data_IF_561752990687
#
_entry.id   IF_561752990687
#
_cell.length_a   1.000
_cell.length_b   1.000
_cell.length_c   1.000
_cell.angle_alpha   90.00
_cell.angle_beta   90.00
_cell.angle_gamma   90.00
#
_symmetry.space_group_name_H-M   'P 1'
#
loop_
_entity.id
_entity.type
_entity.pdbx_description
1 polymer ?
#
# COMPACT_ATOMS: atom_id res chain seq x y z
N UNK A 1 -1.91 -19.99 -5.56
CA UNK A 1 -2.66 -19.51 -5.08
C UNK A 1 -3.01 -18.14 -6.49
N UNK A 2 -4.35 -18.68 -6.73
CA UNK A 2 -4.84 -17.57 -7.40
C UNK A 2 -4.58 -16.01 -6.48
N UNK A 3 -5.36 -15.80 -5.51
CA UNK A 3 -5.63 -14.79 -4.82
C UNK A 3 -4.27 -13.93 -4.56
N UNK A 4 -2.90 -14.94 -4.05
CA UNK A 4 -1.77 -14.27 -4.10
C UNK A 4 -0.82 -14.10 -5.53
N UNK A 5 -1.28 -14.77 -6.38
CA UNK A 5 -0.92 -14.08 -7.26
C UNK A 5 -1.49 -12.80 -7.98
N UNK A 6 -2.23 -12.70 -7.84
CA UNK A 6 -3.42 -11.92 -8.43
C UNK A 6 -2.54 -10.42 -7.22
N UNK A 7 -2.48 -10.92 -6.37
CA UNK A 7 -2.22 -9.04 -5.62
C UNK A 7 -0.46 -9.14 -6.12
N UNK A 8 0.40 -10.15 -6.47
CA UNK A 8 1.92 -9.93 -6.72
C UNK A 8 1.53 -9.18 -7.66
N UNK A 9 0.93 -9.75 -9.01
CA UNK A 9 0.82 -8.98 -10.11
C UNK A 9 0.51 -7.37 -9.84
N UNK A 10 -0.44 -7.03 -8.69
CA UNK A 10 -1.31 -5.53 -8.52
C UNK A 10 0.44 -4.94 -7.35
N UNK A 11 0.79 -5.83 -7.10
CA UNK A 11 2.15 -4.73 -6.41
C UNK A 11 2.75 -4.63 -7.34
N UNK A 12 3.20 -4.78 -8.43
CA UNK A 12 4.21 -5.28 -9.38
C UNK A 12 3.77 -3.53 -10.50
N UNK A 13 2.47 -3.33 -10.34
CA UNK A 13 2.08 -1.77 -10.83
C UNK A 13 2.61 -0.71 -10.04
N UNK A 14 2.80 -0.92 -9.25
CA UNK A 14 3.54 0.24 -8.45
C UNK A 14 4.62 0.74 -8.36
N UNK A 15 4.39 2.55 -8.60
CA UNK A 15 5.57 3.11 -8.71
C UNK A 15 6.14 2.60 -7.32
N UNK A 16 7.85 3.02 -7.32
CA UNK A 16 8.51 3.26 -6.56
C UNK A 16 8.35 3.85 -5.21
N UNK A 17 7.63 4.82 -5.42
CA UNK A 17 7.13 6.25 -4.29
C UNK A 17 5.69 5.64 -4.09
N UNK A 18 5.07 4.76 -4.53
CA UNK A 18 3.68 4.51 -3.88
C UNK A 18 3.81 3.23 -3.23
N UNK A 19 5.10 2.14 -3.52
CA UNK A 19 5.48 1.00 -2.76
C UNK A 19 6.29 1.82 -1.00
N UNK A 20 6.42 2.35 -0.90
CA UNK A 20 6.86 3.44 -0.07
C UNK A 20 5.60 3.61 1.00
N UNK A 21 4.86 4.21 -0.11
CA UNK A 21 3.36 4.67 0.62
C UNK A 21 2.56 3.55 1.43
N UNK A 22 2.69 2.57 0.30
CA UNK A 22 1.97 1.44 1.05
C UNK A 22 2.64 0.58 2.37
N UNK A 23 4.21 0.78 1.86
CA UNK A 23 4.65 0.15 3.55
C UNK A 23 4.65 1.09 4.84
N UNK A 24 4.50 2.53 4.45
CA UNK A 24 4.33 3.02 5.51
C UNK A 24 2.79 3.39 6.09
N UNK A 25 2.03 2.83 5.40
CA UNK A 25 0.51 2.34 5.91
C UNK A 25 0.04 1.63 6.44
N UNK A 26 1.21 0.28 5.71
CA UNK A 26 1.39 -0.88 6.35
C UNK A 26 1.91 -1.11 8.22
N UNK A 27 2.46 0.11 8.22
CA UNK A 27 3.06 0.08 9.62
C UNK A 27 2.28 0.90 10.48
N UNK A 28 1.05 1.69 10.03
CA UNK A 28 0.13 2.17 10.60
C UNK A 28 0.03 3.97 11.18
N UNK A 29 0.94 4.37 9.61
CA UNK A 29 1.26 5.46 9.75
C UNK A 29 0.41 6.64 9.20
N UNK A 30 -0.38 7.72 9.46
CA UNK A 30 -0.86 8.52 9.39
C UNK A 30 -0.80 9.21 7.86
N UNK A 31 -1.73 10.13 6.88
CA UNK A 31 -0.92 10.65 6.34
C UNK A 31 -0.25 11.72 5.94
N UNK A 32 -0.25 12.31 7.50
CA UNK A 32 0.40 13.75 8.00
C UNK A 32 1.70 12.93 8.15
N UNK A 33 1.73 12.05 8.32
CA UNK A 33 3.50 11.50 9.51
C UNK A 33 3.83 10.69 7.80
N UNK A 34 3.33 10.08 7.20
CA UNK A 34 3.87 9.95 5.46
C UNK A 34 4.46 11.25 4.91
N UNK A 35 3.46 12.26 4.93
CA UNK A 35 3.98 13.60 3.98
C UNK A 35 5.14 14.13 5.10
N UNK A 36 5.24 14.06 6.47
CA UNK A 36 6.94 14.56 6.77
C UNK A 36 7.97 13.81 6.23
N UNK A 37 7.59 12.15 6.31
CA UNK A 37 8.78 11.65 5.68
C UNK A 37 9.41 11.42 4.79
N UNK A 38 8.26 11.49 3.71
CA UNK A 38 9.11 11.68 2.05
C UNK A 38 8.92 13.10 2.04
N UNK A 39 8.86 14.48 3.07
CA UNK A 39 9.43 15.50 2.32
C UNK A 39 8.11 16.19 1.20
N UNK A 40 7.09 15.55 1.31
CA UNK A 40 5.95 16.12 0.53
C UNK A 40 4.50 16.44 1.00
N UNK A 41 3.47 16.80 0.67
CA UNK A 41 2.21 17.80 0.93
C UNK A 41 1.72 16.58 1.58
N UNK A 42 0.37 16.60 2.68
CA UNK A 42 -0.72 15.53 2.61
C UNK A 42 -1.63 15.21 1.39
N UNK A 43 -1.55 16.23 0.65
CA UNK A 43 -2.45 16.10 -0.64
C UNK A 43 -1.80 15.48 -1.44
N UNK A 44 -0.26 15.27 -2.06
CA UNK A 44 0.04 14.60 -2.55
C UNK A 44 0.20 12.78 -1.79
N UNK A 45 -0.09 13.17 -0.52
CA UNK A 45 0.45 11.13 -0.10
C UNK A 45 -1.48 10.94 -0.47
N UNK A 46 -2.12 11.43 -0.19
CA UNK A 46 -3.78 11.40 -0.43
C UNK A 46 -3.98 10.65 -1.58
N UNK A 47 -2.94 11.53 -2.24
CA UNK A 47 -3.64 11.14 -4.15
C UNK A 47 -2.60 9.83 -4.37
N UNK A 48 -1.21 9.50 -3.73
CA UNK A 48 -0.34 8.30 -3.72
C UNK A 48 -1.51 7.63 -3.36
N UNK A 49 -2.03 7.26 -2.06
CA UNK A 49 -2.75 6.57 -1.12
C UNK A 49 -3.93 6.38 -2.24
N UNK A 50 -4.68 7.17 -3.34
CA UNK A 50 -6.26 6.90 -3.54
C UNK A 50 -5.71 5.98 -4.87
N UNK A 51 -4.42 6.14 -5.67
CA UNK A 51 -3.64 5.22 -6.76
C UNK A 51 -3.58 4.43 -6.08
N UNK A 52 -2.98 3.62 -4.94
CA UNK A 52 -2.70 2.55 -4.53
C UNK A 52 -3.60 1.78 -4.42
N UNK A 53 -4.80 2.52 -3.65
CA UNK A 53 -6.05 1.40 -3.05
C UNK A 53 -6.73 0.75 -4.58
N UNK A 54 -6.62 2.06 -5.74
CA UNK A 54 -7.43 1.72 -7.11
C UNK A 54 -6.82 0.45 -7.94
N UNK A 55 -5.22 0.41 -7.75
CA UNK A 55 -4.18 -0.72 -8.19
C UNK A 55 -4.00 -2.18 -7.57
N UNK A 56 -4.30 -2.38 -6.35
CA UNK A 56 -4.66 -3.58 -5.78
C UNK A 56 -6.15 -3.48 -5.45
N UNK A 57 -6.78 -2.90 -6.03
CA UNK A 57 -7.79 -3.14 -6.51
C UNK A 57 -8.86 -3.69 -5.21
N UNK A 58 -8.88 -2.64 -3.96
CA UNK A 58 -9.27 -2.41 -2.62
C UNK A 58 -9.63 -1.24 -1.84
N UNK A 59 -11.05 -1.37 -1.22
CA UNK A 59 -11.77 0.14 -1.03
C UNK A 59 -11.42 0.96 -0.17
N UNK A 60 -10.65 0.46 0.36
CA UNK A 60 -10.14 0.87 1.83
C UNK A 60 -8.58 0.34 2.36
N UNK A 61 -7.65 1.67 3.03
CA UNK A 61 -6.47 1.34 3.47
C UNK A 61 -6.49 -0.05 4.66
N UNK A 62 -7.56 -0.12 5.36
CA UNK A 62 -7.54 -1.48 6.08
C UNK A 62 -7.83 -2.30 5.09
N UNK A 63 -8.35 -2.73 4.32
CA UNK A 63 -8.39 -3.84 3.44
C UNK A 63 -6.63 -3.78 2.35
N UNK A 64 -6.25 -2.70 2.44
CA UNK A 64 -4.65 -2.52 1.20
C UNK A 64 -3.78 -3.71 2.68
N UNK A 65 -4.39 -3.22 4.18
CA UNK A 65 -2.73 -3.25 5.08
C UNK A 65 -3.38 -4.93 4.88
N UNK A 66 -5.18 -5.40 5.69
CA UNK A 66 -5.04 -6.94 4.82
C UNK A 66 -4.81 -7.77 4.32
N UNK A 67 -4.31 -6.96 2.89
CA UNK A 67 -3.98 -8.01 1.63
C UNK A 67 -2.47 -8.43 1.92
N UNK A 68 -1.90 -7.09 2.37
CA UNK A 68 -0.30 -7.33 2.85
C UNK A 68 -0.13 -8.25 3.72
N UNK A 69 -0.99 -8.10 4.81
CA UNK A 69 -1.03 -8.99 6.03
C UNK A 69 -0.67 -10.60 5.64
N UNK A 70 -2.01 -10.77 5.03
CA UNK A 70 -2.13 -12.20 4.34
C UNK A 70 -0.67 -12.50 3.29
N UNK A 71 -0.42 -12.00 2.70
CA UNK A 71 1.27 -12.10 1.85
C UNK A 71 2.62 -12.12 2.69
N UNK A 72 2.68 -11.65 4.00
CA UNK A 72 3.35 -11.52 4.54
C UNK A 72 3.27 -13.07 6.12
N UNK A 73 2.01 -13.19 6.06
CA UNK A 73 1.83 -14.98 6.84
C UNK A 73 2.25 -16.05 5.88
N UNK A 74 1.97 -15.92 4.48
CA UNK A 74 2.62 -16.81 3.53
C UNK A 74 4.06 -17.10 3.65
N UNK A 75 4.39 -15.60 3.20
CA UNK A 75 5.89 -15.83 3.66
C UNK A 75 7.06 -16.27 4.77
N UNK A 76 6.19 -16.01 6.02
CA UNK A 76 6.67 -16.27 7.07
C UNK A 76 6.82 -18.01 7.41
N UNK A 77 6.01 -18.92 6.67
CA UNK A 77 5.95 -20.24 6.90
C UNK A 77 7.32 -21.07 6.45
#
# INVERSE_FOLDING_TARGET
DTEVSDLLSRLQTLTPQQVRVLNMLSEGLLNKQIAYELGVSEATIKAHVSAVLLKLNVDSRTQAVIQLSKLGQLQAV
#
